data_IF_240044591444
#
_entry.id   IF_240044591444
#
_cell.length_a   1.000
_cell.length_b   1.000
_cell.length_c   1.000
_cell.angle_alpha   90.00
_cell.angle_beta   90.00
_cell.angle_gamma   90.00
#
_symmetry.space_group_name_H-M   'P 1'
#
loop_
_entity.id
_entity.type
_entity.pdbx_description
1 polymer ?
#
# COMPACT_ATOMS: atom_id res chain seq x y z
N UNK A 1 -75.94 29.24 -3.32
CA UNK A 1 -75.24 28.25 -3.62
C UNK A 1 -73.96 27.97 -2.60
N UNK A 2 -74.55 26.46 -1.90
CA UNK A 2 -73.99 26.23 -0.58
C UNK A 2 -72.14 25.75 -1.10
N UNK A 3 -71.52 26.12 -0.56
CA UNK A 3 -69.93 25.58 -0.77
C UNK A 3 -70.12 24.48 -0.35
N UNK A 4 -68.95 23.59 -1.79
CA UNK A 4 -68.47 21.89 -1.06
C UNK A 4 -67.90 21.97 0.08
N UNK A 5 -68.47 21.52 1.14
CA UNK A 5 -67.87 21.64 2.93
C UNK A 5 -67.29 20.21 2.96
N UNK A 6 -65.60 20.51 2.54
CA UNK A 6 -65.22 18.78 2.94
C UNK A 6 -65.33 18.48 4.27
N UNK A 7 -65.06 17.79 4.46
CA UNK A 7 -65.20 16.74 5.80
C UNK A 7 -64.38 16.96 7.25
N UNK A 8 -64.24 17.44 8.00
CA UNK A 8 -62.92 17.94 8.98
C UNK A 8 -61.92 17.39 8.52
N UNK A 9 -62.67 15.68 8.51
CA UNK A 9 -60.96 14.68 8.09
C UNK A 9 -60.67 14.75 7.13
N UNK A 10 -61.57 15.48 6.17
CA UNK A 10 -60.44 15.26 4.76
C UNK A 10 -59.49 16.93 4.72
N UNK A 11 -59.93 17.78 5.70
CA UNK A 11 -59.00 19.02 5.75
C UNK A 11 -57.62 18.93 6.60
N UNK A 12 -58.08 17.93 7.47
CA UNK A 12 -56.69 17.01 8.60
C UNK A 12 -55.95 16.26 7.75
N UNK A 13 -56.37 15.48 6.95
CA UNK A 13 -55.11 14.80 6.07
C UNK A 13 -54.85 15.51 4.49
N UNK A 14 -55.41 16.55 4.63
CA UNK A 14 -55.41 17.47 3.26
C UNK A 14 -53.62 18.27 4.08
N UNK A 15 -53.70 19.01 5.21
CA UNK A 15 -53.35 19.64 6.33
C UNK A 15 -51.44 18.78 6.45
N UNK A 16 -52.18 17.37 6.90
CA UNK A 16 -51.27 16.69 6.91
C UNK A 16 -50.19 16.35 5.81
N UNK A 17 -50.71 16.28 5.26
CA UNK A 17 -49.78 16.17 3.42
C UNK A 17 -48.91 17.25 3.32
N UNK A 18 -49.81 18.49 3.51
CA UNK A 18 -49.18 19.57 3.01
C UNK A 18 -47.69 19.44 3.73
N UNK A 19 -47.67 19.43 5.50
CA UNK A 19 -46.51 19.53 6.53
C UNK A 19 -45.61 18.49 5.98
N UNK A 20 -45.84 17.26 5.55
CA UNK A 20 -45.09 16.53 5.44
C UNK A 20 -44.53 16.87 4.08
N UNK A 21 -45.14 17.05 3.11
CA UNK A 21 -44.67 17.18 1.56
C UNK A 21 -43.39 18.09 1.34
N UNK A 22 -44.12 19.50 2.56
CA UNK A 22 -42.88 20.41 2.65
C UNK A 22 -41.45 20.04 3.72
N UNK A 23 -41.87 19.44 4.96
CA UNK A 23 -40.72 18.60 4.99
C UNK A 23 -39.85 17.79 4.48
N UNK A 24 -40.23 16.93 3.43
CA UNK A 24 -39.40 16.30 2.38
C UNK A 24 -38.70 17.05 1.32
N UNK A 25 -39.34 18.06 1.39
CA UNK A 25 -38.95 18.70 -0.26
C UNK A 25 -37.87 19.82 0.63
N UNK A 26 -38.03 20.35 2.19
CA UNK A 26 -36.97 20.82 2.79
C UNK A 26 -35.65 20.46 2.38
N UNK A 27 -35.97 18.86 2.87
CA UNK A 27 -34.54 18.16 3.31
C UNK A 27 -34.00 17.62 1.62
N UNK A 28 -35.19 17.15 0.51
CA UNK A 28 -34.59 17.42 -0.68
C UNK A 28 -33.48 18.35 -1.20
N UNK A 29 -34.12 20.06 -0.95
CA UNK A 29 -33.64 21.22 -1.57
C UNK A 29 -32.31 21.48 -0.73
N UNK A 30 -32.40 21.15 -0.10
CA UNK A 30 -31.09 21.03 1.28
C UNK A 30 -30.04 20.19 0.41
N UNK A 31 -30.57 19.45 -0.25
CA UNK A 31 -29.62 17.83 -0.20
C UNK A 31 -28.85 17.53 0.78
N UNK A 32 -29.94 17.67 2.20
CA UNK A 32 -29.84 16.73 3.50
C UNK A 32 -30.23 15.40 3.80
N UNK A 33 -28.81 14.45 3.38
CA UNK A 33 -29.23 13.01 3.75
C UNK A 33 -29.63 12.09 5.12
N UNK A 34 -30.95 12.16 4.55
CA UNK A 34 -31.91 11.31 5.94
C UNK A 34 -31.45 9.61 5.51
N UNK A 35 -31.75 8.98 6.47
CA UNK A 35 -32.02 7.55 6.25
C UNK A 35 -33.08 7.16 4.96
N UNK A 36 -33.09 6.45 4.61
CA UNK A 36 -33.92 5.41 3.41
C UNK A 36 -35.12 5.32 4.39
N UNK A 37 -35.10 4.91 5.73
CA UNK A 37 -36.36 4.72 6.71
C UNK A 37 -37.10 6.14 6.72
N UNK A 38 -36.81 7.22 6.96
CA UNK A 38 -37.27 8.50 7.00
C UNK A 38 -37.78 8.62 6.03
N UNK A 39 -37.14 8.79 4.67
CA UNK A 39 -38.44 8.82 3.50
C UNK A 39 -39.23 7.97 2.71
N UNK A 40 -38.79 6.59 3.24
CA UNK A 40 -39.91 5.60 3.22
C UNK A 40 -41.04 5.80 3.90
N UNK A 41 -40.59 6.10 5.43
CA UNK A 41 -41.70 6.65 6.39
C UNK A 41 -42.68 7.39 6.06
N UNK A 42 -42.20 8.49 5.54
CA UNK A 42 -42.79 9.83 5.03
C UNK A 42 -43.45 9.87 3.71
N UNK A 43 -43.40 8.70 2.59
CA UNK A 43 -43.49 8.44 1.25
C UNK A 43 -44.95 7.63 1.84
N UNK A 44 -45.00 6.42 2.50
CA UNK A 44 -45.86 6.02 3.42
C UNK A 44 -46.93 6.72 4.10
N UNK A 45 -46.68 7.78 4.38
CA UNK A 45 -47.45 8.81 5.34
C UNK A 45 -48.14 9.54 4.04
N UNK A 46 -47.63 10.03 3.37
CA UNK A 46 -48.03 10.40 2.05
C UNK A 46 -49.15 10.08 1.57
N UNK A 47 -49.33 8.75 1.16
CA UNK A 47 -49.82 7.60 0.52
C UNK A 47 -50.89 7.69 1.34
N UNK A 48 -50.40 7.13 2.90
CA UNK A 48 -52.34 7.14 3.45
C UNK A 48 -53.11 8.04 3.70
N UNK A 49 -52.41 9.29 3.58
CA UNK A 49 -52.98 11.10 3.59
C UNK A 49 -53.81 11.22 2.06
N UNK A 50 -53.34 10.47 1.20
CA UNK A 50 -54.36 10.85 -0.39
C UNK A 50 -55.41 9.32 -0.36
N UNK A 51 -55.25 8.33 0.34
CA UNK A 51 -55.88 7.62 0.42
C UNK A 51 -57.31 7.76 1.40
N UNK A 52 -57.27 8.17 2.44
CA UNK A 52 -58.03 8.87 3.38
C UNK A 52 -58.99 9.64 2.76
N UNK A 53 -58.25 10.65 2.01
CA UNK A 53 -58.90 12.05 1.28
C UNK A 53 -59.22 11.39 0.18
N UNK A 54 -59.22 10.35 -0.67
CA UNK A 54 -59.81 9.70 -1.92
C UNK A 54 -61.16 8.94 -1.03
N UNK A 55 -61.27 8.35 0.23
CA UNK A 55 -62.18 7.66 0.52
C UNK A 55 -63.17 8.55 1.67
N UNK A 56 -62.47 9.58 2.16
CA UNK A 56 -63.57 10.87 1.95
C UNK A 56 -64.02 11.58 1.17
N UNK A 57 -63.73 11.90 0.35
CA UNK A 57 -63.95 12.92 -1.32
C UNK A 57 -65.44 11.56 -1.66
N UNK A 58 -65.02 10.45 -1.75
CA UNK A 58 -66.07 9.24 -1.83
C UNK A 58 -67.78 9.44 -1.26
N UNK A 59 -67.60 9.91 -0.34
CA UNK A 59 -69.00 9.88 0.69
C UNK A 59 -69.34 11.56 0.59
N UNK A 60 -69.10 12.08 -0.33
CA UNK A 60 -69.73 13.46 -0.38
C UNK A 60 -70.42 13.43 -1.73
N UNK A 61 -71.34 14.71 -1.68
CA UNK A 61 -72.21 14.91 -2.91
C UNK A 61 -71.39 14.34 -4.14
N UNK A 62 -72.40 14.94 -5.16
CA UNK A 62 -71.99 14.60 -6.86
C UNK A 62 -70.61 15.50 -7.25
N UNK A 63 -71.55 16.77 -6.66
CA UNK A 63 -70.61 17.93 -7.40
C UNK A 63 -69.56 18.42 -6.34
N UNK A 64 -69.35 18.41 -5.06
CA UNK A 64 -68.48 18.24 -4.49
C UNK A 64 -67.27 17.06 -4.01
N UNK A 65 -67.41 16.01 -4.48
CA UNK A 65 -66.84 14.91 -4.91
C UNK A 65 -66.28 15.24 -6.30
N UNK A 66 -66.66 15.55 -7.15
CA UNK A 66 -65.58 15.99 -8.35
C UNK A 66 -64.09 16.97 -8.09
N UNK A 67 -64.86 17.87 -7.77
CA UNK A 67 -63.79 19.24 -7.35
C UNK A 67 -62.88 18.42 -6.24
N UNK A 68 -62.90 17.37 -4.93
CA UNK A 68 -62.57 16.87 -4.27
C UNK A 68 -61.26 15.60 -4.77
N UNK A 69 -61.84 14.97 -5.94
CA UNK A 69 -61.37 14.52 -6.48
C UNK A 69 -60.08 14.55 -7.63
N UNK A 70 -60.15 15.78 -8.30
CA UNK A 70 -59.45 17.13 -8.71
C UNK A 70 -57.98 17.22 -7.61
N UNK A 71 -58.33 17.31 -6.45
CA UNK A 71 -57.24 18.10 -5.47
C UNK A 71 -56.64 17.20 -5.37
N UNK A 72 -57.10 15.90 -5.01
CA UNK A 72 -56.44 14.44 -4.80
C UNK A 72 -55.44 14.17 -6.12
N UNK A 73 -56.41 14.52 -7.46
CA UNK A 73 -55.28 13.89 -8.27
C UNK A 73 -54.08 15.03 -8.41
N UNK A 74 -54.06 16.38 -7.87
CA UNK A 74 -53.02 17.21 -7.50
C UNK A 74 -52.11 16.56 -6.62
N UNK A 75 -52.44 16.00 -5.40
CA UNK A 75 -51.34 15.75 -4.79
C UNK A 75 -50.87 14.48 -4.97
N UNK A 76 -51.46 13.01 -5.76
CA UNK A 76 -51.01 12.02 -6.37
C UNK A 76 -49.96 12.85 -7.15
N UNK A 77 -49.61 13.56 -8.17
CA UNK A 77 -49.01 14.10 -8.72
C UNK A 77 -47.73 14.34 -8.20
N UNK A 78 -48.56 15.41 -7.17
CA UNK A 78 -47.06 15.95 -6.22
C UNK A 78 -46.08 14.62 -5.92
N UNK A 79 -46.63 13.40 -5.03
CA UNK A 79 -46.39 12.33 -4.80
C UNK A 79 -45.57 11.68 -5.11
N UNK A 80 -45.86 11.75 -6.80
CA UNK A 80 -45.19 10.75 -7.44
C UNK A 80 -44.06 11.47 -7.39
N UNK A 81 -43.78 13.08 -8.06
CA UNK A 81 -42.58 14.04 -7.98
C UNK A 81 -41.63 13.44 -7.00
N UNK A 82 -42.28 13.29 -5.49
CA UNK A 82 -41.61 13.32 -4.54
C UNK A 82 -40.93 12.33 -4.33
N UNK A 83 -41.52 10.93 -4.52
CA UNK A 83 -40.85 9.80 -4.82
C UNK A 83 -39.76 9.41 -5.57
N UNK A 84 -39.97 10.19 -7.16
CA UNK A 84 -38.42 10.59 -7.98
C UNK A 84 -37.56 11.00 -7.53
N UNK A 85 -37.88 12.48 -7.15
CA UNK A 85 -37.15 13.17 -6.26
C UNK A 85 -35.86 12.20 -5.35
N UNK A 86 -36.58 11.77 -4.37
CA UNK A 86 -36.36 11.03 -3.45
C UNK A 86 -35.12 9.63 -4.10
N UNK A 87 -35.92 8.96 -5.00
CA UNK A 87 -34.58 7.84 -5.85
C UNK A 87 -33.52 8.38 -6.14
N UNK A 88 -33.80 9.55 -6.90
CA UNK A 88 -33.01 10.18 -7.79
C UNK A 88 -31.71 10.31 -6.65
N UNK A 89 -31.70 11.04 -5.61
CA UNK A 89 -30.97 11.14 -4.67
C UNK A 89 -30.36 10.28 -3.64
N UNK A 90 -31.22 9.22 -3.57
CA UNK A 90 -30.58 7.86 -3.30
C UNK A 90 -29.69 7.22 -4.27
N UNK A 91 -30.06 7.03 -5.55
CA UNK A 91 -29.38 6.77 -6.26
C UNK A 91 -28.22 7.74 -6.55
N UNK A 92 -27.92 9.03 -6.55
CA UNK A 92 -26.75 9.67 -6.61
C UNK A 92 -25.79 9.33 -5.15
N UNK A 93 -26.35 9.25 -3.97
CA UNK A 93 -25.47 9.30 -2.46
C UNK A 93 -25.04 7.25 -3.13
N UNK A 94 -25.50 6.75 -3.53
CA UNK A 94 -24.74 5.35 -3.79
C UNK A 94 -23.81 5.54 -4.18
N UNK A 95 -24.39 6.22 -5.50
CA UNK A 95 -22.53 6.76 -6.61
C UNK A 95 -21.71 7.58 -5.76
N UNK A 96 -21.62 8.09 -4.91
CA UNK A 96 -20.94 9.24 -4.39
C UNK A 96 -20.06 8.15 -3.02
N UNK A 97 -20.90 7.28 -2.48
CA UNK A 97 -20.35 6.24 -1.24
C UNK A 97 -19.46 5.16 -1.93
N UNK A 98 -19.85 4.80 -3.38
CA UNK A 98 -18.73 4.55 -3.94
C UNK A 98 -17.70 4.66 -4.48
N UNK A 99 -17.50 6.10 -4.61
CA UNK A 99 -16.92 6.82 -4.84
C UNK A 99 -15.52 7.10 -3.87
N UNK A 100 -15.91 7.31 -2.88
CA UNK A 100 -15.14 7.47 -1.63
C UNK A 100 -14.97 6.01 -1.09
N UNK A 101 -15.53 5.25 -1.27
CA UNK A 101 -14.73 3.71 -0.96
C UNK A 101 -13.65 3.28 -1.72
N UNK A 102 -13.96 3.63 -3.32
CA UNK A 102 -12.73 3.47 -4.14
C UNK A 102 -11.65 4.77 -3.86
N UNK A 103 -11.93 5.91 -3.32
CA UNK A 103 -10.93 6.52 -3.17
C UNK A 103 -10.11 6.53 -1.52
N UNK A 104 -10.33 5.88 -1.25
CA UNK A 104 -10.03 5.63 0.16
C UNK A 104 -8.96 4.00 -0.05
N UNK A 105 -9.41 3.27 -0.88
CA UNK A 105 -8.87 2.13 -0.87
C UNK A 105 -7.47 2.40 -2.46
N UNK A 106 -7.45 2.92 -2.92
CA UNK A 106 -6.59 4.01 -3.54
C UNK A 106 -5.67 4.76 -3.06
N UNK A 107 -6.06 5.45 -1.80
CA UNK A 107 -4.68 6.05 -1.41
C UNK A 107 -4.05 5.11 0.04
N UNK A 108 -4.58 4.19 0.45
CA UNK A 108 -4.11 3.09 0.83
C UNK A 108 -3.16 2.48 -0.10
N UNK A 109 -3.00 2.09 -1.80
CA UNK A 109 -2.38 1.54 -2.27
C UNK A 109 -1.57 2.37 -2.80
N UNK A 110 -1.45 3.29 -3.25
CA UNK A 110 -0.75 4.39 -3.06
C UNK A 110 0.42 4.39 -1.96
N UNK A 111 0.25 4.43 -0.37
CA UNK A 111 1.07 4.56 0.46
C UNK A 111 1.72 2.95 0.38
N UNK A 112 1.08 1.90 0.17
CA UNK A 112 2.10 0.33 0.37
C UNK A 112 3.00 0.80 -0.85
N UNK A 113 2.52 1.22 -2.10
CA UNK A 113 3.83 1.54 -3.10
C UNK A 113 4.95 2.47 -3.10
N UNK A 114 4.82 3.47 -2.09
CA UNK A 114 5.97 4.62 -1.74
C UNK A 114 6.82 3.77 -1.03
N UNK A 115 6.33 3.22 -0.05
CA UNK A 115 6.31 1.95 1.28
C UNK A 115 7.56 1.51 0.36
N UNK A 116 6.99 0.36 -0.36
CA UNK A 116 8.01 -0.31 -1.84
C UNK A 116 9.09 -0.13 -1.86
N UNK A 117 8.32 1.41 -2.87
CA UNK A 117 9.69 1.96 -3.22
C UNK A 117 10.86 2.54 -2.63
N UNK A 118 10.75 3.43 -1.16
CA UNK A 118 11.87 3.38 -0.03
C UNK A 118 12.30 1.73 -0.33
N UNK A 119 11.57 1.01 0.44
CA UNK A 119 12.49 -0.71 1.18
C UNK A 119 13.07 -1.29 -0.44
N UNK A 120 12.38 -0.80 -1.39
CA UNK A 120 13.58 -1.14 -2.41
C UNK A 120 14.97 -0.11 -2.44
N UNK A 121 14.62 0.92 -2.58
CA UNK A 121 15.71 1.89 -2.87
C UNK A 121 16.58 1.59 -1.94
N UNK A 122 16.39 1.49 -0.35
CA UNK A 122 17.11 0.67 0.77
C UNK A 122 17.87 -0.29 0.36
N UNK A 123 17.44 -1.49 -0.47
CA UNK A 123 17.81 -2.56 -0.74
C UNK A 123 18.89 -2.34 -1.72
N UNK A 124 18.77 -1.72 -2.90
CA UNK A 124 19.75 -0.97 -3.73
C UNK A 124 21.22 -0.39 -3.10
N UNK A 125 20.87 0.61 -2.26
CA UNK A 125 21.92 1.39 -1.70
C UNK A 125 22.85 0.44 -0.77
N UNK A 126 21.81 -0.90 -0.18
CA UNK A 126 22.70 -2.36 0.99
C UNK A 126 23.94 -2.86 0.06
N UNK A 127 22.78 -3.24 -1.45
CA UNK A 127 23.54 -3.94 -1.85
C UNK A 127 24.98 -3.29 -2.59
N UNK A 128 25.03 -2.50 -3.12
CA UNK A 128 25.79 -1.47 -3.50
C UNK A 128 26.98 -1.12 -2.81
N UNK A 129 26.72 -0.85 -1.54
CA UNK A 129 27.59 -0.95 -0.16
C UNK A 129 28.26 -1.75 -0.30
N UNK A 130 27.83 -3.31 0.18
CA UNK A 130 28.62 -4.68 -0.04
C UNK A 130 29.27 -4.89 -1.26
N UNK A 131 28.46 -4.73 -2.04
CA UNK A 131 29.48 -4.75 -3.47
C UNK A 131 31.12 -4.25 -3.28
N UNK A 132 30.71 -2.94 -2.81
CA UNK A 132 32.03 -1.82 -2.88
C UNK A 132 33.19 -2.45 -1.76
N UNK A 133 32.19 -2.88 -0.94
CA UNK A 133 33.25 -3.44 0.53
C UNK A 133 34.17 -5.19 0.20
N UNK A 134 33.10 -5.31 -0.67
CA UNK A 134 33.83 -6.80 -1.13
C UNK A 134 34.58 -6.46 -2.69
N UNK A 135 34.88 -5.71 -3.03
CA UNK A 135 35.40 -5.26 -4.14
C UNK A 135 37.02 -4.55 -3.27
N UNK A 136 36.80 -3.73 -2.38
CA UNK A 136 38.11 -3.22 -1.50
C UNK A 136 38.37 -4.68 -1.40
N UNK A 137 38.15 -5.53 -0.30
CA UNK A 137 37.92 -6.72 0.24
C UNK A 137 39.09 -7.50 -0.64
N UNK A 138 38.94 -7.68 -2.18
CA UNK A 138 39.35 -8.91 -3.12
C UNK A 138 40.53 -7.57 -3.56
N UNK A 139 40.71 -6.56 -3.99
CA UNK A 139 41.97 -5.55 -4.03
C UNK A 139 43.12 -5.88 -2.51
N UNK A 140 42.89 -5.75 -1.63
CA UNK A 140 43.72 -6.25 -0.30
C UNK A 140 44.27 -6.93 -0.59
N UNK A 141 43.21 -8.36 -0.99
CA UNK A 141 43.83 -9.76 -0.65
C UNK A 141 45.05 -9.95 -2.40
N UNK A 142 44.47 -9.41 -3.54
CA UNK A 142 45.66 -9.06 -4.39
C UNK A 142 46.93 -8.70 -4.01
N UNK A 143 46.57 -8.03 -3.09
CA UNK A 143 48.12 -7.17 -2.58
C UNK A 143 49.16 -8.26 -1.38
N UNK A 144 47.77 -8.58 -1.08
CA UNK A 144 48.81 -9.07 0.06
C UNK A 144 49.38 -10.55 -0.69
N UNK A 145 48.44 -11.19 -1.25
CA UNK A 145 49.20 -12.58 -2.63
C UNK A 145 50.43 -12.30 -3.14
N UNK A 146 50.42 -10.62 -3.81
CA UNK A 146 51.71 -10.05 -4.22
C UNK A 146 52.91 -9.82 -3.19
N UNK A 147 52.74 -9.80 -2.31
CA UNK A 147 53.83 -9.77 -1.03
C UNK A 147 54.23 -10.75 -0.41
N UNK A 148 53.31 -11.65 -0.58
CA UNK A 148 53.81 -13.25 -0.09
C UNK A 148 54.52 -13.78 -1.12
N UNK A 149 54.30 -13.74 -2.62
CA UNK A 149 55.14 -14.00 -3.80
C UNK A 149 56.35 -13.64 -3.74
N UNK A 150 56.40 -12.33 -3.20
CA UNK A 150 57.56 -11.66 -2.96
C UNK A 150 58.57 -11.87 -2.03
N UNK A 151 57.84 -12.51 -0.68
CA UNK A 151 58.48 -12.77 0.01
C UNK A 151 59.10 -14.68 0.21
N UNK A 152 58.46 -15.11 -0.41
CA UNK A 152 58.53 -16.46 -0.62
C UNK A 152 59.82 -16.13 -2.25
N UNK A 153 59.87 -15.33 -2.83
CA UNK A 153 61.20 -15.26 -4.02
C UNK A 153 62.17 -14.95 -2.93
N UNK A 154 62.23 -13.70 -1.73
CA UNK A 154 63.18 -13.56 -1.01
C UNK A 154 64.16 -14.85 -0.64
N UNK A 155 62.82 -15.91 0.30
CA UNK A 155 63.20 -16.59 1.36
C UNK A 155 63.92 -17.78 0.21
N UNK A 156 63.71 -18.08 -0.73
CA UNK A 156 64.26 -19.14 -1.48
C UNK A 156 65.64 -18.94 -2.16
N UNK A 157 65.79 -17.19 -2.28
CA UNK A 157 67.11 -16.76 -2.55
C UNK A 157 68.31 -16.79 -1.36
N UNK A 158 67.76 -16.68 -0.47
CA UNK A 158 68.24 -16.72 1.21
C UNK A 158 68.90 -18.39 1.17
N UNK A 159 67.35 -19.42 0.89
CA UNK A 159 68.18 -20.62 1.35
C UNK A 159 69.13 -20.83 0.58
N UNK A 160 69.24 -20.54 -1.48
CA UNK A 160 70.10 -21.01 -2.10
C UNK A 160 71.27 -20.07 -1.81
N UNK A 161 71.72 -18.98 -1.09
CA UNK A 161 72.83 -18.67 -0.42
C UNK A 161 73.46 -19.35 0.60
N UNK A 162 72.46 -19.63 1.52
CA UNK A 162 73.10 -20.61 2.47
C UNK A 162 73.22 -22.03 2.07
N UNK A 163 72.68 -22.26 1.41
CA UNK A 163 73.56 -23.98 0.81
C UNK A 163 74.38 -23.43 -0.17
N UNK A 164 74.68 -22.56 -0.75
CA UNK A 164 75.88 -22.64 -1.69
C UNK A 164 77.03 -22.06 -0.62
N UNK A 165 76.46 -21.42 0.66
CA UNK A 165 77.64 -21.45 1.55
C UNK A 165 78.32 -22.73 2.48
N UNK A 166 77.30 -23.36 2.49
CA UNK A 166 77.04 -24.79 2.95
C UNK A 166 78.13 -25.51 2.50
N UNK A 167 77.67 -25.95 1.15
CA UNK A 167 78.55 -26.33 0.07
C UNK A 167 79.81 -26.27 0.11
N UNK A 168 80.30 -24.73 0.22
CA UNK A 168 81.48 -24.20 -0.40
C UNK A 168 82.76 -24.25 1.17
N UNK A 169 81.58 -24.24 2.38
CA UNK A 169 82.47 -24.66 3.90
C UNK A 169 83.10 -26.62 3.75
N UNK A 170 81.45 -27.49 4.01
CA UNK A 170 82.05 -28.54 3.29
C UNK A 170 83.39 -29.30 2.27
N UNK A 171 83.07 -28.41 1.28
CA UNK A 171 83.84 -28.29 0.58
C UNK A 171 85.81 -28.29 0.80
N UNK A 172 85.71 -26.47 1.45
CA UNK A 172 86.84 -26.26 2.20
C UNK A 172 87.23 -27.19 3.11
N UNK A 173 86.23 -27.63 3.81
CA UNK A 173 86.76 -28.94 5.13
C UNK A 173 87.52 -30.08 4.57
N UNK A 174 86.76 -30.56 3.63
CA UNK A 174 87.68 -31.91 2.93
C UNK A 174 88.51 -32.09 2.26
N UNK A 175 88.65 -30.84 1.81
CA UNK A 175 90.57 -30.06 1.23
C UNK A 175 91.20 -30.30 2.28
N UNK A 176 91.04 -29.52 4.05
CA UNK A 176 91.50 -29.33 4.42
C UNK A 176 91.84 -31.05 5.28
N UNK A 177 90.74 -31.59 5.46
CA UNK A 177 90.86 -33.39 5.70
C UNK A 177 92.22 -33.90 5.13
N UNK A 178 92.22 -33.59 3.62
CA UNK A 178 92.95 -34.57 2.77
C UNK A 178 94.27 -34.14 3.21
N UNK A 179 94.34 -32.56 2.89
CA UNK A 179 96.06 -32.25 3.14
C UNK A 179 96.39 -32.71 4.68
N UNK A 180 95.75 -32.36 5.94
CA UNK A 180 95.99 -33.65 6.83
C UNK A 180 96.71 -35.25 6.98
N UNK A 181 95.75 -36.26 6.24
CA UNK A 181 95.83 -36.92 5.62
C UNK A 181 97.16 -37.26 4.59
N UNK A 182 97.14 -36.53 4.05
CA UNK A 182 98.96 -36.57 3.37
C UNK A 182 99.86 -36.13 4.43
N UNK A 183 100.31 -35.59 5.55
CA UNK A 183 101.15 -35.04 6.49
C UNK A 183 101.07 -35.77 7.23
N UNK A 184 99.88 -36.57 7.74
CA UNK A 184 100.30 -38.03 8.34
C UNK A 184 100.87 -39.42 7.87
N UNK A 185 100.52 -39.51 6.48
CA UNK A 185 101.18 -40.36 5.46
C UNK A 185 102.65 -39.93 5.58
N UNK A 186 103.07 -38.79 5.33
CA UNK A 186 104.42 -38.11 5.13
C UNK A 186 105.30 -38.41 6.14
N UNK A 187 104.44 -38.30 7.50
CA UNK A 187 105.59 -38.57 9.12
C UNK A 187 105.09 -39.82 9.24
N UNK A 188 104.29 -40.87 8.47
CA UNK A 188 104.72 -42.60 8.75
C UNK A 188 105.74 -42.69 7.79
N UNK A 189 105.64 -42.45 6.53
CA UNK A 189 106.82 -42.56 5.54
C UNK A 189 107.88 -42.07 5.74
N UNK A 190 108.60 -41.01 6.95
CA UNK A 190 109.68 -40.70 7.41
C UNK A 190 110.28 -41.34 8.51
N UNK A 191 109.44 -41.99 9.42
CA UNK A 191 109.10 -42.19 10.21
C UNK A 191 110.24 -44.14 10.22
N UNK A 192 109.65 -44.52 9.05
CA UNK A 192 110.05 -46.22 8.23
C UNK A 192 111.17 -45.77 7.45
N UNK A 193 111.59 -44.71 7.28
CA UNK A 193 112.98 -44.45 6.39
C UNK A 193 113.86 -44.07 7.05
#
# INVERSE_FOLDING_TARGET
MQDAKASEEFVQNEQEFKYISEQVKQKLRKGEYSTDEFYKKNVDELKRCVKMMETEAQMTSTHSKKILQNKILQYKKQLDVIEESINELLIKQKKTDNLKGNLFENDLIIEEIDRLTQETEQIALNVDSKMNAGTLALQQSKFKKQDLKSNLRKSDFTIQMMNNKITLDKASLMVIIILLGIIDIFAIYKKFL
#
